data_IF_704272388808
#
_entry.id   IF_704272388808
#
_cell.length_a   1.000
_cell.length_b   1.000
_cell.length_c   1.000
_cell.angle_alpha   90.00
_cell.angle_beta   90.00
_cell.angle_gamma   90.00
#
_symmetry.space_group_name_H-M   'P 1'
#
loop_
_entity.id
_entity.type
_entity.pdbx_description
1 polymer ?
#
# COMPACT_ATOMS: atom_id res chain seq x y z
N UNK A 1 -14.92 21.15 -18.98
CA UNK A 1 -13.38 21.30 -18.58
C UNK A 1 -13.05 21.34 -20.10
N UNK A 2 -12.32 22.75 -20.68
CA UNK A 2 -12.14 22.31 -21.77
C UNK A 2 -10.99 21.71 -22.35
N UNK A 3 -10.77 20.59 -23.19
CA UNK A 3 -10.06 20.15 -24.02
C UNK A 3 -8.47 20.82 -23.86
N UNK A 4 -8.26 22.06 -24.28
CA UNK A 4 -7.43 22.44 -24.02
C UNK A 4 -6.34 22.95 -22.82
N UNK A 5 -7.42 23.15 -21.77
CA UNK A 5 -6.55 22.55 -20.17
C UNK A 5 -6.41 21.85 -19.93
N UNK A 6 -6.81 20.21 -20.24
CA UNK A 6 -6.37 19.24 -20.13
C UNK A 6 -5.24 18.86 -20.93
N UNK A 7 -4.84 19.20 -21.90
CA UNK A 7 -3.56 19.02 -23.25
C UNK A 7 -2.63 20.05 -22.50
N UNK A 8 -2.82 21.54 -21.67
CA UNK A 8 -2.02 22.51 -21.27
C UNK A 8 -1.01 21.73 -19.91
N UNK A 9 -2.27 21.51 -19.25
CA UNK A 9 -1.92 20.19 -17.75
C UNK A 9 -1.03 19.26 -18.18
N UNK A 10 -1.07 17.96 -19.18
CA UNK A 10 -0.76 17.60 -19.52
C UNK A 10 0.74 17.64 -20.19
N UNK A 11 0.88 18.58 -20.88
CA UNK A 11 1.83 18.89 -21.57
C UNK A 11 3.15 19.46 -20.50
N UNK A 12 2.65 20.12 -19.67
CA UNK A 12 3.44 20.73 -18.16
C UNK A 12 3.96 19.34 -17.44
N UNK A 13 3.57 18.08 -17.49
CA UNK A 13 3.53 17.35 -16.39
C UNK A 13 2.78 16.61 -15.34
N UNK A 14 1.81 17.77 -15.54
CA UNK A 14 0.64 17.66 -14.70
C UNK A 14 -0.20 16.48 -14.77
N UNK A 15 -0.53 15.74 -13.72
CA UNK A 15 -1.92 15.00 -13.98
C UNK A 15 -3.00 14.98 -13.65
N UNK A 16 -4.32 14.71 -14.01
CA UNK A 16 -5.39 15.09 -14.24
C UNK A 16 -5.66 13.97 -13.01
N UNK A 17 -6.79 13.73 -11.88
CA UNK A 17 -7.53 12.77 -11.47
C UNK A 17 -8.84 13.12 -11.89
N UNK A 18 -9.74 12.02 -12.23
CA UNK A 18 -11.33 13.02 -12.27
C UNK A 18 -11.94 11.80 -11.53
N UNK A 19 -12.65 12.41 -10.51
CA UNK A 19 -13.19 11.18 -9.68
C UNK A 19 -14.70 11.64 -9.75
N UNK A 20 -15.71 10.34 -9.31
CA UNK A 20 -17.10 10.23 -9.55
C UNK A 20 -17.65 10.90 -8.09
N UNK A 21 -18.47 12.05 -8.60
CA UNK A 21 -18.65 12.81 -7.14
C UNK A 21 -19.90 12.14 -6.50
N UNK A 22 -20.26 10.83 -6.86
CA UNK A 22 -21.31 10.17 -5.89
C UNK A 22 -20.72 8.95 -5.18
N UNK A 23 -18.95 8.46 -5.46
CA UNK A 23 -18.88 7.40 -5.02
C UNK A 23 -17.32 7.20 -4.65
N UNK A 24 -16.72 8.27 -4.58
CA UNK A 24 -15.14 8.82 -4.44
C UNK A 24 -14.46 7.98 -5.45
N UNK A 25 -15.13 7.69 -6.72
CA UNK A 25 -14.28 6.73 -7.20
C UNK A 25 -13.20 7.36 -8.26
N UNK A 26 -12.14 7.01 -8.79
CA UNK A 26 -11.47 7.49 -9.69
C UNK A 26 -12.01 6.98 -10.91
N UNK A 27 -12.54 7.86 -12.11
CA UNK A 27 -13.17 7.80 -13.35
C UNK A 27 -12.07 7.21 -14.32
N UNK A 28 -11.26 9.07 -14.35
CA UNK A 28 -9.81 8.82 -15.48
C UNK A 28 -8.66 9.03 -14.66
N UNK A 29 -8.11 9.13 -15.09
CA UNK A 29 -6.79 9.73 -15.16
C UNK A 29 -6.17 10.27 -16.43
N UNK A 30 -5.59 11.80 -16.36
CA UNK A 30 -4.87 12.03 -17.89
C UNK A 30 -3.45 11.99 -17.22
N UNK A 31 -2.32 11.33 -17.73
CA UNK A 31 -1.06 11.56 -17.56
C UNK A 31 -0.17 12.13 -18.44
N UNK A 32 0.35 12.85 -18.17
CA UNK A 32 1.27 13.63 -19.29
C UNK A 32 2.08 12.96 -19.73
N UNK A 33 2.80 13.12 -20.96
CA UNK A 33 3.80 12.71 -21.70
C UNK A 33 4.88 12.05 -20.89
N UNK A 34 4.70 10.72 -20.82
CA UNK A 34 5.40 9.74 -19.48
C UNK A 34 7.16 9.71 -20.40
N UNK A 35 7.95 10.14 -19.63
CA UNK A 35 9.76 10.37 -19.84
C UNK A 35 10.59 9.39 -19.79
N UNK A 36 11.01 9.01 -20.54
CA UNK A 36 11.48 7.64 -20.52
C UNK A 36 11.19 5.85 -20.16
N UNK A 37 10.21 5.71 -21.06
CA UNK A 37 9.68 4.39 -20.75
C UNK A 37 9.75 3.12 -21.20
N UNK A 38 10.38 2.71 -22.38
CA UNK A 38 10.51 1.72 -23.35
C UNK A 38 11.63 0.57 -22.33
N UNK A 39 12.39 1.11 -21.91
CA UNK A 39 13.77 0.56 -21.23
C UNK A 39 13.13 0.08 -19.79
N UNK A 40 12.03 0.75 -19.13
CA UNK A 40 11.44 0.84 -17.95
C UNK A 40 10.60 -0.39 -17.73
N UNK A 41 9.63 -0.40 -18.86
CA UNK A 41 8.79 -0.52 -19.39
C UNK A 41 9.06 -2.52 -19.49
N UNK A 42 10.21 -2.43 -20.52
CA UNK A 42 11.05 -3.55 -21.02
C UNK A 42 11.00 -4.58 -19.61
N UNK A 43 11.33 -3.95 -18.95
CA UNK A 43 12.35 -4.61 -17.45
C UNK A 43 11.28 -4.57 -16.65
N UNK A 44 10.53 -4.28 -16.60
CA UNK A 44 9.27 -4.75 -16.16
C UNK A 44 8.31 -5.89 -16.75
N UNK A 45 8.05 -5.90 -18.13
CA UNK A 45 7.69 -6.83 -18.77
C UNK A 45 8.52 -7.83 -18.19
N UNK A 46 9.74 -7.95 -18.23
CA UNK A 46 10.94 -9.04 -18.13
C UNK A 46 10.57 -9.50 -17.10
N UNK A 47 10.53 -8.54 -15.73
CA UNK A 47 10.51 -8.53 -14.60
C UNK A 47 8.73 -10.31 -14.09
N UNK A 48 7.72 -9.53 -15.17
CA UNK A 48 6.49 -10.13 -14.59
C UNK A 48 6.51 -11.82 -15.54
N UNK A 49 7.43 -12.25 -16.47
CA UNK A 49 7.78 -13.48 -17.13
C UNK A 49 8.64 -14.37 -16.17
N UNK A 50 9.60 -13.59 -14.72
CA UNK A 50 10.51 -13.98 -13.83
C UNK A 50 9.80 -14.46 -12.38
N UNK A 51 9.09 -15.86 -12.40
CA UNK A 51 9.17 -16.19 -11.28
C UNK A 51 9.52 -16.04 -10.00
N UNK A 52 11.15 -16.41 -9.77
CA UNK A 52 11.96 -15.95 -8.83
C UNK A 52 11.99 -14.05 -8.59
N UNK A 53 12.36 -13.50 -9.47
CA UNK A 53 12.21 -11.99 -9.52
C UNK A 53 10.95 -11.32 -9.01
N UNK A 54 9.97 -12.15 -9.42
CA UNK A 54 8.66 -11.05 -9.26
C UNK A 54 8.58 -11.78 -7.42
N UNK A 55 8.67 -12.75 -6.76
CA UNK A 55 8.67 -13.52 -5.36
C UNK A 55 9.19 -12.44 -4.72
N UNK A 56 10.87 -12.44 -5.38
CA UNK A 56 11.73 -10.94 -4.65
C UNK A 56 11.28 -9.46 -4.49
N UNK A 57 10.20 -9.44 -5.32
CA UNK A 57 9.42 -7.88 -6.02
C UNK A 57 8.52 -8.18 -4.69
N UNK A 58 7.32 -9.45 -4.79
CA UNK A 58 6.49 -9.22 -3.45
C UNK A 58 6.58 -9.17 -2.86
N UNK A 59 8.02 -10.54 -1.77
CA UNK A 59 8.07 -10.30 -0.30
C UNK A 59 8.45 -8.58 -0.23
N UNK A 60 9.08 -7.84 -0.97
CA UNK A 60 9.40 -6.51 -1.02
C UNK A 60 8.49 -5.51 -0.62
N UNK A 61 7.20 -5.36 -1.51
CA UNK A 61 6.13 -4.65 -1.56
C UNK A 61 5.52 -4.91 -0.07
N UNK A 62 4.94 -6.49 0.50
CA UNK A 62 4.49 -6.41 1.55
C UNK A 62 5.51 -6.19 2.81
N UNK A 63 6.60 -6.60 2.95
CA UNK A 63 7.30 -5.71 3.84
C UNK A 63 7.88 -4.29 4.02
N UNK A 64 7.83 -3.47 3.16
CA UNK A 64 7.11 -2.15 2.94
C UNK A 64 5.91 -1.77 3.68
N UNK A 65 4.94 -2.58 3.56
CA UNK A 65 3.44 -2.28 3.97
C UNK A 65 3.76 -2.60 5.07
N UNK A 66 4.04 -3.75 5.73
CA UNK A 66 4.13 -4.15 7.01
C UNK A 66 5.32 -2.86 7.75
N UNK A 67 6.08 -2.93 7.55
CA UNK A 67 7.05 -1.46 8.51
C UNK A 67 6.59 -0.29 8.38
N UNK A 68 5.78 -0.07 7.50
CA UNK A 68 4.92 0.98 7.32
C UNK A 68 3.83 0.89 8.53
N UNK A 69 3.22 -0.04 8.27
CA UNK A 69 1.85 -0.39 9.40
C UNK A 69 2.75 -0.08 10.80
N UNK A 70 3.95 -1.13 11.51
CA UNK A 70 4.66 -0.89 12.65
C UNK A 70 4.89 0.65 12.77
N UNK A 71 5.13 1.37 11.79
CA UNK A 71 5.60 2.57 12.67
C UNK A 71 4.60 3.20 12.82
N UNK A 72 3.42 3.28 11.91
CA UNK A 72 2.09 3.92 12.28
C UNK A 72 1.60 3.25 13.79
N UNK A 73 1.05 2.07 14.04
CA UNK A 73 1.39 1.89 15.27
C UNK A 73 2.34 2.15 16.08
N UNK A 74 3.65 2.36 16.11
CA UNK A 74 4.43 2.56 17.27
C UNK A 74 4.30 4.11 17.68
N UNK A 75 3.86 5.03 16.58
CA UNK A 75 3.71 6.41 17.21
C UNK A 75 2.59 6.78 17.91
N UNK A 76 1.47 6.04 17.22
CA UNK A 76 -0.06 5.77 17.87
C UNK A 76 0.82 4.85 20.04
N UNK A 77 1.22 4.29 19.33
CA UNK A 77 1.02 3.55 21.28
C UNK A 77 1.72 4.51 22.19
N UNK A 78 2.65 5.48 21.36
CA UNK A 78 3.34 6.69 22.72
C UNK A 78 2.04 7.42 23.00
N UNK A 79 1.46 7.73 21.28
CA UNK A 79 0.64 8.91 21.95
C UNK A 79 -0.89 8.72 22.45
N UNK A 80 -1.15 7.95 22.39
CA UNK A 80 -2.40 6.91 22.67
C UNK A 80 -1.48 5.99 24.06
N UNK A 81 -1.57 6.28 25.21
CA UNK A 81 -1.69 5.26 25.90
C UNK A 81 -2.85 4.32 26.38
N UNK A 82 -4.42 4.45 26.56
CA UNK A 82 -5.35 4.51 26.45
C UNK A 82 -5.82 3.34 25.92
N UNK A 83 -5.56 2.71 24.81
CA UNK A 83 -5.46 1.65 23.72
C UNK A 83 -4.25 0.94 23.46
N UNK A 84 -3.11 1.10 24.66
CA UNK A 84 -1.92 0.72 24.90
C UNK A 84 -1.76 -1.07 23.93
N UNK A 85 -2.85 -2.15 24.63
CA UNK A 85 -3.03 -3.43 24.93
C UNK A 85 -3.36 -3.49 23.15
N UNK A 86 -4.46 -2.93 22.50
CA UNK A 86 -4.85 -3.48 21.30
C UNK A 86 -3.71 -3.06 20.17
N UNK A 87 -2.92 -2.08 20.19
CA UNK A 87 -1.74 -1.19 19.83
C UNK A 87 -0.68 -2.70 19.34
N UNK A 88 0.18 -2.73 20.66
CA UNK A 88 0.95 -3.84 21.34
C UNK A 88 0.41 -4.81 20.76
N UNK A 89 -0.38 -5.78 20.75
CA UNK A 89 -1.02 -7.15 19.82
C UNK A 89 -0.62 -7.20 18.25
N UNK A 90 -1.23 -5.89 17.92
CA UNK A 90 -0.98 -5.98 16.25
C UNK A 90 0.32 -5.53 16.48
N UNK A 91 0.98 -4.94 16.83
CA UNK A 91 2.80 -4.77 16.74
C UNK A 91 3.05 -6.16 16.61
N UNK A 92 3.32 -6.68 17.73
CA UNK A 92 3.82 -8.01 17.91
C UNK A 92 3.35 -8.79 16.91
N UNK A 93 2.29 -9.40 16.35
CA UNK A 93 2.23 -10.22 14.90
C UNK A 93 2.43 -9.29 13.72
N UNK A 94 2.76 -8.45 13.70
CA UNK A 94 3.54 -7.41 12.64
C UNK A 94 4.96 -7.80 12.55
N UNK A 95 5.63 -7.88 13.57
CA UNK A 95 7.13 -7.64 13.55
C UNK A 95 7.43 -9.67 13.19
N UNK A 96 6.43 -10.11 14.05
CA UNK A 96 7.10 -11.91 13.86
C UNK A 96 6.28 -12.28 12.46
N UNK A 97 5.67 -11.73 11.60
CA UNK A 97 5.22 -11.95 10.26
C UNK A 97 6.56 -11.10 9.03
N UNK A 98 7.17 -10.83 9.49
CA UNK A 98 8.42 -9.72 8.89
C UNK A 98 9.94 -11.32 8.51
N UNK A 99 10.11 -11.77 9.60
CA UNK A 99 11.22 -13.03 9.32
C UNK A 99 10.12 -14.06 8.29
N UNK A 100 8.98 -14.59 8.08
CA UNK A 100 8.30 -15.40 7.67
C UNK A 100 7.93 -15.24 6.73
N UNK A 101 8.10 -13.40 5.89
CA UNK A 101 8.02 -12.97 4.68
C UNK A 101 9.41 -13.03 4.09
N UNK A 102 10.53 -13.18 4.85
CA UNK A 102 11.41 -12.88 4.17
C UNK A 102 11.87 -14.17 3.44
N UNK A 103 11.37 -15.55 3.89
CA UNK A 103 11.72 -16.77 3.02
C UNK A 103 10.41 -17.47 2.84
N UNK A 104 8.92 -16.66 2.46
CA UNK A 104 8.12 -17.21 1.86
C UNK A 104 8.40 -17.58 0.59
N UNK A 105 7.93 -19.21 0.41
CA UNK A 105 8.53 -20.05 -0.29
C UNK A 105 7.67 -19.82 -2.12
N UNK A 106 6.65 -18.56 -1.63
CA UNK A 106 5.56 -18.52 -3.09
C UNK A 106 4.94 -17.43 -3.26
N UNK A 107 4.16 -17.28 -3.89
CA UNK A 107 3.51 -15.93 -4.17
C UNK A 107 2.27 -16.13 -2.77
N UNK A 108 1.40 -17.00 -3.01
CA UNK A 108 0.13 -17.10 -2.20
C UNK A 108 0.68 -16.98 -0.44
N UNK A 109 1.52 -17.84 -0.74
CA UNK A 109 2.44 -17.54 1.25
C UNK A 109 2.47 -16.06 1.31
N UNK A 110 2.81 -15.26 0.72
CA UNK A 110 3.07 -13.58 0.69
C UNK A 110 1.93 -13.29 0.72
N UNK A 111 0.64 -13.44 -0.02
CA UNK A 111 -0.94 -13.13 0.46
C UNK A 111 -1.10 -13.31 1.34
N UNK A 112 -1.23 -14.75 2.02
CA UNK A 112 -1.30 -15.01 3.65
C UNK A 112 -0.68 -14.02 4.72
N UNK A 113 0.55 -13.98 4.67
CA UNK A 113 1.16 -13.47 5.49
C UNK A 113 0.68 -11.61 5.40
N UNK A 114 0.25 -11.18 4.19
CA UNK A 114 -0.38 -9.73 3.78
C UNK A 114 -1.42 -9.98 4.58
N UNK A 115 -2.41 -10.41 4.76
CA UNK A 115 -3.65 -10.78 4.64
C UNK A 115 -3.71 -10.98 6.36
N UNK A 116 -3.09 -11.76 7.27
CA UNK A 116 -2.70 -12.19 8.61
C UNK A 116 -2.13 -10.79 8.62
N UNK A 117 -1.16 -9.73 8.28
CA UNK A 117 -0.60 -8.55 8.18
C UNK A 117 -1.92 -7.41 8.81
N UNK A 118 -2.89 -7.86 7.76
CA UNK A 118 -3.93 -6.68 7.86
C UNK A 118 -4.75 -7.35 9.15
N UNK A 119 -5.32 -8.37 9.01
CA UNK A 119 -6.05 -8.65 9.87
C UNK A 119 -5.72 -8.39 11.44
N UNK A 120 -4.04 -8.15 12.00
CA UNK A 120 -3.45 -7.77 13.14
C UNK A 120 -3.64 -6.08 12.93
N UNK A 121 -3.58 -5.53 11.93
CA UNK A 121 -2.82 -3.47 11.64
C UNK A 121 -4.97 -3.57 11.96
N UNK A 122 -5.59 -4.07 11.03
CA UNK A 122 -6.98 -3.17 11.27
C UNK A 122 -7.80 -2.98 12.04
N UNK A 123 -7.82 -4.12 13.30
CA UNK A 123 -8.21 -3.92 14.68
C UNK A 123 -7.31 -2.99 15.45
N UNK A 124 -6.16 -2.61 15.19
CA UNK A 124 -4.83 -1.92 16.53
C UNK A 124 -5.51 -0.42 15.39
N UNK A 125 -5.50 -0.48 14.37
CA UNK A 125 -5.95 0.90 13.49
C UNK A 125 -7.05 1.09 14.48
N UNK A 126 -8.44 0.58 14.13
CA UNK A 126 -9.53 0.74 14.56
C UNK A 126 -9.73 1.23 16.22
N UNK A 127 -9.04 0.75 16.80
CA UNK A 127 -8.74 1.40 18.42
C UNK A 127 -9.13 2.80 18.81
N UNK A 128 -8.18 3.26 17.73
CA UNK A 128 -7.69 4.60 17.58
C UNK A 128 -8.95 5.59 17.42
N UNK A 129 -10.32 5.14 16.73
CA UNK A 129 -11.21 5.70 16.36
C UNK A 129 -12.07 5.78 17.70
N UNK A 130 -13.08 6.76 17.53
CA UNK A 130 -14.48 6.71 18.41
C UNK A 130 -15.14 5.30 17.56
N UNK A 131 -15.27 4.32 18.78
CA UNK A 131 -17.14 3.97 18.60
C UNK A 131 -18.17 4.22 17.65
N UNK A 132 -18.24 5.66 17.95
CA UNK A 132 -19.35 6.34 16.71
C UNK A 132 -18.98 6.10 15.46
N UNK A 133 -17.92 5.85 14.78
CA UNK A 133 -17.68 6.16 14.14
C UNK A 133 -17.47 4.77 12.90
N UNK A 134 -18.04 3.43 13.83
CA UNK A 134 -18.06 1.87 13.61
C UNK A 134 -17.18 1.42 12.46
N UNK A 135 -15.49 1.87 12.70
CA UNK A 135 -14.83 1.78 11.97
C UNK A 135 -14.40 -0.09 11.60
#
# INVERSE_FOLDING_TARGET
FDSGVLAALAEQGASVVCLSARHSRRTAILLGPGHGDARRRLAQYQLTFDPASRLILARRLIAGKLRAQIRLLETAQVQRPDVRKPLHDGLATLRDLLPALAIAADRDTVLGLEGAGAAAHLPALGALFSPSLHF
#
